data_IF_305165475073
#
_entry.id   IF_305165475073
#
_cell.length_a   1.000
_cell.length_b   1.000
_cell.length_c   1.000
_cell.angle_alpha   90.00
_cell.angle_beta   90.00
_cell.angle_gamma   90.00
#
_symmetry.space_group_name_H-M   'P 1'
#
loop_
_entity.id
_entity.type
_entity.pdbx_description
1 polymer ?
#
# COMPACT_ATOMS: atom_id res chain seq x y z
N UNK A 1 9.55 1.55 15.02
CA UNK A 1 9.62 3.49 14.81
C UNK A 1 8.67 3.89 13.41
N UNK A 2 7.84 4.77 13.30
CA UNK A 2 7.14 5.64 12.75
C UNK A 2 8.31 6.75 11.75
N UNK A 3 8.75 7.32 10.56
CA UNK A 3 9.29 8.07 10.01
C UNK A 3 7.83 8.29 9.01
N UNK A 4 7.83 9.62 8.96
CA UNK A 4 7.18 10.42 7.83
C UNK A 4 8.74 10.97 6.85
N UNK A 5 7.89 10.51 5.51
CA UNK A 5 9.04 10.76 3.90
C UNK A 5 8.42 11.50 3.57
N UNK A 6 9.08 13.28 3.07
CA UNK A 6 9.15 13.73 1.86
C UNK A 6 9.58 12.91 0.90
N UNK A 7 8.58 13.41 -0.12
CA UNK A 7 9.76 12.94 -1.96
C UNK A 7 10.69 13.37 -2.55
N UNK A 8 10.20 15.17 -1.97
CA UNK A 8 10.91 15.86 -2.79
C UNK A 8 11.90 16.21 -1.81
N UNK A 9 13.16 15.86 -1.89
CA UNK A 9 14.41 16.63 -1.01
C UNK A 9 15.53 16.30 -1.90
N UNK A 10 16.57 17.57 -1.45
CA UNK A 10 18.11 18.09 -2.26
C UNK A 10 18.77 16.76 -1.75
N UNK A 11 19.37 16.46 -2.70
CA UNK A 11 20.36 15.03 -2.55
C UNK A 11 19.34 13.79 -3.32
N UNK A 12 19.11 13.27 -2.20
CA UNK A 12 18.83 11.35 -2.14
C UNK A 12 17.27 11.79 -1.83
N UNK A 13 16.11 11.85 -2.96
CA UNK A 13 14.88 11.51 -3.06
C UNK A 13 14.53 10.84 -1.76
N UNK A 14 12.98 10.34 -1.37
CA UNK A 14 12.10 10.18 -0.61
C UNK A 14 12.24 8.66 -1.19
N UNK A 15 12.16 8.11 -1.92
CA UNK A 15 12.38 6.49 -2.27
C UNK A 15 13.52 6.01 -2.26
N UNK A 16 14.96 6.77 -2.90
CA UNK A 16 16.16 5.96 -2.43
C UNK A 16 16.28 6.31 -1.23
N UNK A 17 15.99 7.16 0.02
CA UNK A 17 16.06 7.30 1.35
C UNK A 17 15.28 6.21 2.08
N UNK A 18 13.92 5.80 1.56
CA UNK A 18 13.06 4.68 1.98
C UNK A 18 13.74 3.61 1.95
N UNK A 19 14.55 3.30 0.63
CA UNK A 19 15.28 1.76 0.58
C UNK A 19 16.38 1.84 1.49
N UNK A 20 17.16 3.10 1.06
CA UNK A 20 18.51 2.58 2.15
C UNK A 20 17.64 2.68 3.55
N UNK A 21 16.89 3.30 3.99
CA UNK A 21 16.61 2.97 5.46
C UNK A 21 16.12 1.69 5.83
N UNK A 22 15.51 1.05 4.94
CA UNK A 22 14.46 -0.11 5.36
C UNK A 22 15.63 -1.03 5.11
N UNK A 23 16.43 -1.26 4.26
CA UNK A 23 17.87 -1.89 3.61
C UNK A 23 18.37 -2.16 5.32
N UNK A 24 18.97 -0.74 6.04
CA UNK A 24 19.10 -1.05 7.26
C UNK A 24 18.68 -1.37 8.33
N UNK A 25 16.92 -1.28 8.35
CA UNK A 25 16.04 -0.72 9.44
C UNK A 25 14.96 -1.46 8.99
N UNK A 26 14.42 -2.63 8.46
CA UNK A 26 13.54 -3.46 7.83
C UNK A 26 12.16 -2.90 8.78
N UNK A 27 12.45 -3.00 10.02
CA UNK A 27 11.33 -2.79 11.06
C UNK A 27 10.75 -1.49 10.74
N UNK A 28 11.27 -0.12 10.22
CA UNK A 28 11.05 1.00 10.03
C UNK A 28 9.70 0.94 9.29
N UNK A 29 8.77 1.41 9.67
CA UNK A 29 7.45 2.30 8.89
C UNK A 29 7.31 3.26 7.84
N UNK A 30 7.24 3.34 7.22
CA UNK A 30 7.20 4.96 6.13
C UNK A 30 6.58 5.12 5.50
N UNK A 31 5.97 6.29 6.53
CA UNK A 31 4.81 7.18 5.86
C UNK A 31 5.01 8.11 4.79
N UNK A 32 5.11 8.20 3.69
CA UNK A 32 4.86 9.42 2.45
C UNK A 32 4.54 10.59 2.68
N UNK A 33 4.56 11.68 2.82
CA UNK A 33 4.11 12.89 2.42
C UNK A 33 4.25 13.19 1.00
N UNK A 34 3.41 13.55 0.03
CA UNK A 34 3.15 13.86 -1.57
C UNK A 34 2.12 15.21 -1.78
N UNK A 35 2.49 15.65 -2.51
CA UNK A 35 1.87 16.56 -3.33
C UNK A 35 0.66 16.21 -4.06
N UNK A 36 -0.20 17.04 -4.72
CA UNK A 36 -1.24 16.21 -5.45
C UNK A 36 -0.67 16.15 -7.19
N UNK A 37 -0.60 15.25 -7.98
CA UNK A 37 -0.39 15.06 -9.08
C UNK A 37 0.69 14.33 -9.65
N UNK A 38 2.00 13.89 -8.82
CA UNK A 38 3.21 13.15 -8.75
C UNK A 38 2.97 11.36 -8.56
N UNK A 39 2.11 11.05 -9.79
CA UNK A 39 2.38 9.52 -9.85
C UNK A 39 3.08 8.98 -10.05
N UNK A 40 4.36 9.41 -10.69
CA UNK A 40 5.65 8.71 -10.90
C UNK A 40 5.98 8.68 -9.17
N UNK A 41 6.10 9.20 -8.38
CA UNK A 41 6.81 10.03 -7.07
C UNK A 41 5.79 8.53 -6.33
N UNK A 42 4.85 8.21 -6.05
CA UNK A 42 3.87 7.24 -5.65
C UNK A 42 4.48 6.15 -6.06
N UNK A 43 4.53 6.12 -7.25
CA UNK A 43 5.48 4.51 -8.06
C UNK A 43 6.56 4.21 -7.24
N UNK A 44 7.03 4.65 -7.43
CA UNK A 44 8.27 4.62 -6.72
C UNK A 44 8.53 4.35 -5.19
N UNK A 45 7.63 5.39 -4.34
CA UNK A 45 7.47 4.80 -2.40
C UNK A 45 7.05 3.98 -2.14
N UNK A 46 5.86 2.97 -3.24
CA UNK A 46 5.53 1.89 -2.62
C UNK A 46 6.60 0.83 -3.61
N UNK A 47 7.21 0.98 -4.49
CA UNK A 47 8.29 0.17 -4.84
C UNK A 47 9.43 0.15 -4.08
N UNK A 48 9.94 1.37 -3.60
CA UNK A 48 11.28 1.40 -2.26
C UNK A 48 10.55 0.94 -0.50
N UNK A 49 9.00 0.37 -0.77
CA UNK A 49 8.10 0.13 0.07
C UNK A 49 7.82 0.98 1.54
N UNK A 50 7.42 1.38 1.57
CA UNK A 50 6.38 2.46 2.18
C UNK A 50 5.16 1.89 2.62
N UNK A 51 4.58 2.33 3.51
CA UNK A 51 3.63 1.76 3.94
C UNK A 51 2.39 2.63 3.98
N UNK A 52 2.71 3.77 3.86
CA UNK A 52 1.39 5.11 4.40
C UNK A 52 1.74 5.93 3.16
N UNK A 53 1.06 6.70 3.08
CA UNK A 53 0.45 7.32 1.70
C UNK A 53 -0.38 8.75 2.38
N UNK A 54 0.16 10.24 2.51
CA UNK A 54 -0.55 10.92 2.93
C UNK A 54 -0.23 12.27 1.47
N UNK A 55 -1.42 13.45 1.84
CA UNK A 55 -1.24 14.01 1.00
C UNK A 55 -0.76 15.46 2.15
N UNK A 56 0.34 16.29 1.72
CA UNK A 56 1.05 17.79 2.68
C UNK A 56 -0.32 18.52 2.75
N UNK A 57 -1.05 18.19 2.66
CA UNK A 57 -2.41 19.41 2.57
C UNK A 57 -3.78 18.69 3.60
N UNK A 58 -3.51 16.84 3.87
CA UNK A 58 -4.17 16.41 4.63
C UNK A 58 -4.38 16.68 5.83
N UNK A 59 -5.88 16.52 6.61
CA UNK A 59 -6.00 17.17 7.60
C UNK A 59 -5.15 16.13 9.00
N UNK A 60 -5.43 16.61 10.06
CA UNK A 60 -4.95 15.71 11.52
C UNK A 60 -5.09 14.70 11.92
N UNK A 61 -6.72 14.48 11.32
CA UNK A 61 -7.64 13.17 11.42
C UNK A 61 -6.86 11.92 10.31
N UNK A 62 -6.66 12.38 9.55
CA UNK A 62 -5.92 11.50 8.43
C UNK A 62 -4.47 11.04 8.93
N UNK A 63 -3.78 12.17 9.06
CA UNK A 63 -2.31 11.65 9.70
C UNK A 63 -2.55 10.50 10.97
N UNK A 64 -3.02 10.96 11.95
CA UNK A 64 -3.46 9.72 13.39
C UNK A 64 -3.81 8.60 12.64
N UNK A 65 -4.85 8.49 11.92
CA UNK A 65 -5.33 7.33 11.20
C UNK A 65 -4.26 6.35 10.48
N UNK A 66 -3.63 6.76 9.10
CA UNK A 66 -2.54 6.78 8.85
C UNK A 66 -1.31 5.90 10.01
N UNK A 67 -1.02 6.41 10.96
CA UNK A 67 -0.07 6.36 12.01
C UNK A 67 -0.85 5.15 12.67
N UNK A 68 -2.27 5.39 13.41
CA UNK A 68 -2.31 3.96 14.10
C UNK A 68 -2.72 2.35 13.46
N UNK A 69 -3.01 2.97 12.04
CA UNK A 69 -3.05 1.65 10.49
C UNK A 69 -1.71 1.53 10.53
N UNK A 70 -0.76 2.17 10.30
CA UNK A 70 0.39 1.91 9.94
C UNK A 70 1.02 0.66 10.72
N UNK A 71 0.88 1.66 12.25
CA UNK A 71 1.65 0.50 13.70
C UNK A 71 0.47 -0.65 14.13
N UNK A 72 -0.44 -0.65 13.36
CA UNK A 72 -1.21 -2.16 13.71
C UNK A 72 -0.86 -3.24 12.47
N UNK A 73 0.04 -2.80 11.22
CA UNK A 73 0.87 -3.56 10.25
C UNK A 73 -0.21 -3.47 9.47
N UNK A 74 -0.88 -2.84 9.22
CA UNK A 74 -1.60 -2.65 7.93
C UNK A 74 -0.97 -1.01 6.82
N UNK A 75 -1.37 -1.03 5.89
CA UNK A 75 -1.01 0.17 4.79
C UNK A 75 -2.07 1.32 4.98
N UNK A 76 -1.75 2.82 4.82
CA UNK A 76 -2.55 3.51 4.65
C UNK A 76 -2.94 4.33 3.51
N UNK A 77 -3.68 4.85 2.95
CA UNK A 77 -3.63 5.73 1.67
C UNK A 77 -4.96 6.66 1.94
N UNK A 78 -4.58 7.93 1.88
CA UNK A 78 -5.47 9.08 2.02
C UNK A 78 -6.41 8.49 0.89
N UNK A 79 -7.84 9.16 1.27
CA UNK A 79 -8.77 8.53 -0.10
C UNK A 79 -8.73 9.72 -1.13
N UNK A 80 -8.49 10.77 -0.91
CA UNK A 80 -7.94 12.07 -2.24
C UNK A 80 -6.82 11.26 -3.10
N UNK A 81 -5.70 10.76 -2.65
CA UNK A 81 -4.28 10.05 -3.11
C UNK A 81 -5.21 8.56 -3.79
N UNK A 82 -5.80 7.95 -3.33
CA UNK A 82 -6.57 6.85 -4.23
C UNK A 82 -7.64 7.12 -4.98
N UNK A 83 -7.97 7.88 -5.00
CA UNK A 83 -9.29 8.70 -6.29
C UNK A 83 -8.42 9.31 -7.49
N UNK A 84 -7.14 10.19 -6.92
CA UNK A 84 -6.49 10.58 -7.84
C UNK A 84 -6.11 9.36 -9.23
N UNK A 85 -5.27 8.38 -8.03
CA UNK A 85 -5.13 7.01 -9.11
C UNK A 85 -5.61 6.40 -9.82
N UNK A 86 -6.99 6.32 -9.15
CA UNK A 86 -8.27 5.59 -9.87
C UNK A 86 -8.61 6.21 -11.22
N UNK A 87 -8.51 6.87 -11.24
CA UNK A 87 -8.59 7.62 -12.55
C UNK A 87 -7.69 7.99 -12.95
N UNK A 88 -6.35 7.85 -13.07
CA UNK A 88 -5.42 7.26 -14.09
C UNK A 88 -5.05 5.94 -14.38
N UNK A 89 -5.57 5.13 -13.51
CA UNK A 89 -4.86 4.26 -14.07
C UNK A 89 -6.06 3.30 -14.68
N UNK A 90 -7.50 3.49 -14.96
CA UNK A 90 -7.88 2.95 -16.01
C UNK A 90 -7.59 3.13 -18.00
N UNK A 91 -6.07 3.54 -17.54
CA UNK A 91 -5.77 3.97 -19.41
C UNK A 91 -4.47 3.19 -19.44
N UNK A 92 -4.15 2.58 -18.36
CA UNK A 92 -2.91 1.10 -19.02
C UNK A 92 -3.45 -0.13 -18.85
N UNK A 93 -3.94 -0.86 -19.59
CA UNK A 93 -3.68 -2.09 -19.83
C UNK A 93 -2.61 -2.73 -20.12
N UNK A 94 -2.08 -3.70 -19.40
CA UNK A 94 -1.07 -4.74 -19.42
C UNK A 94 -0.54 -5.54 -18.20
N UNK A 95 -1.01 -6.53 -17.86
CA UNK A 95 0.23 -7.74 -17.20
C UNK A 95 -0.97 -8.89 -17.23
N UNK A 96 -0.20 -10.03 -17.38
CA UNK A 96 -1.06 -11.20 -17.70
C UNK A 96 -1.51 -11.72 -16.05
N UNK A 97 -2.82 -12.15 -15.99
CA UNK A 97 -3.42 -12.18 -14.58
C UNK A 97 -3.62 -13.69 -14.77
N UNK A 98 -2.89 -14.27 -13.85
CA UNK A 98 -3.08 -15.43 -13.33
C UNK A 98 -4.23 -15.35 -11.99
N UNK A 99 -5.71 -15.69 -13.01
CA UNK A 99 -7.30 -15.61 -11.72
C UNK A 99 -6.83 -15.70 -10.46
N UNK A 100 -7.04 -14.91 -9.31
CA UNK A 100 -7.27 -14.52 -8.12
C UNK A 100 -8.56 -15.53 -7.89
N UNK A 101 -8.33 -16.70 -6.95
CA UNK A 101 -9.54 -17.39 -6.36
C UNK A 101 -10.09 -16.40 -5.47
N UNK A 102 -11.59 -16.72 -5.40
CA UNK A 102 -12.83 -16.24 -4.61
C UNK A 102 -12.21 -15.80 -3.00
N UNK A 103 -11.12 -16.79 -2.56
CA UNK A 103 -10.60 -16.18 -1.26
C UNK A 103 -9.47 -15.67 -1.51
N UNK A 104 -8.75 -15.36 -2.08
CA UNK A 104 -7.50 -14.04 -2.35
C UNK A 104 -8.07 -13.07 -2.65
N UNK A 105 -9.24 -13.05 -3.60
CA UNK A 105 -9.95 -11.58 -3.38
C UNK A 105 -10.03 -10.92 -2.41
N UNK A 106 -11.26 -11.97 -1.45
CA UNK A 106 -11.66 -11.68 -0.58
C UNK A 106 -10.73 -10.97 0.63
N UNK A 107 -9.61 -11.85 0.46
CA UNK A 107 -8.08 -11.03 1.37
C UNK A 107 -7.34 -9.80 0.82
N UNK A 108 -7.80 -9.67 -0.71
CA UNK A 108 -6.96 -8.90 -1.30
C UNK A 108 -7.93 -7.56 -0.98
N UNK A 109 -9.18 -7.46 -0.49
CA UNK A 109 -10.33 -6.45 -0.29
C UNK A 109 -9.87 -5.86 0.84
N UNK A 110 -9.29 -7.33 1.65
CA UNK A 110 -9.30 -6.53 3.10
C UNK A 110 -8.07 -5.66 3.24
N UNK A 111 -7.15 -6.26 2.63
CA UNK A 111 -5.72 -5.45 2.02
C UNK A 111 -6.27 -4.12 2.09
N UNK A 112 -7.12 -4.32 1.13
CA UNK A 112 -7.08 -2.53 0.51
C UNK A 112 -7.93 -1.63 1.82
N UNK A 113 -8.84 -2.22 2.27
CA UNK A 113 -9.14 -1.77 3.75
C UNK A 113 -8.28 -1.38 4.47
N UNK A 114 -6.92 -1.33 4.13
CA UNK A 114 -5.79 -1.73 5.92
C UNK A 114 -5.62 -2.71 6.98
N UNK A 115 -6.45 -3.27 6.70
CA UNK A 115 -6.50 -4.52 7.61
C UNK A 115 -5.11 -5.28 7.51
N UNK A 116 -4.49 -5.70 8.92
CA UNK A 116 -3.43 -6.21 9.34
C UNK A 116 -3.92 -7.81 9.01
N UNK A 117 -2.87 -8.72 9.04
CA UNK A 117 -3.39 -9.93 9.13
C UNK A 117 -3.94 -10.77 10.04
N UNK A 118 -3.89 -10.24 11.32
CA UNK A 118 -4.41 -10.87 12.19
C UNK A 118 -6.06 -10.14 12.16
N UNK A 119 -6.49 -8.88 11.60
CA UNK A 119 -7.44 -8.50 11.76
C UNK A 119 -8.66 -8.95 10.29
N UNK A 120 -8.15 -9.34 9.34
CA UNK A 120 -8.56 -10.42 8.84
C UNK A 120 -8.94 -11.60 8.56
N UNK A 121 -7.57 -12.18 9.70
CA UNK A 121 -7.75 -13.85 9.71
C UNK A 121 -8.98 -13.99 10.67
N UNK A 122 -9.17 -12.81 11.44
CA UNK A 122 -10.27 -12.39 12.77
C UNK A 122 -12.00 -12.15 11.80
N UNK A 123 -11.71 -11.40 10.78
CA UNK A 123 -12.92 -10.98 10.10
C UNK A 123 -13.30 -12.18 9.73
N UNK A 124 -12.32 -13.04 8.39
CA UNK A 124 -12.74 -14.07 7.73
C UNK A 124 -12.63 -15.91 8.04
N UNK A 125 -13.08 -15.47 9.91
CA UNK A 125 -12.80 -17.05 10.55
C UNK A 125 -11.58 -17.82 10.46
N UNK A 126 -10.11 -17.43 9.80
CA UNK A 126 -9.59 -18.13 9.79
C UNK A 126 -8.34 -17.85 10.86
N UNK A 127 -6.91 -18.69 10.41
CA UNK A 127 -5.89 -18.53 11.19
C UNK A 127 -4.61 -17.48 10.03
N UNK A 128 -4.35 -16.49 11.17
CA UNK A 128 -3.36 -15.92 10.44
C UNK A 128 -1.86 -16.57 9.62
N UNK A 129 -1.85 -17.48 9.81
CA UNK A 129 -0.56 -17.97 9.46
C UNK A 129 -1.62 -18.81 8.04
N UNK A 130 -2.78 -18.87 7.80
CA UNK A 130 -3.92 -19.27 6.45
C UNK A 130 -4.00 -17.90 5.50
N UNK A 131 -4.02 -16.59 6.28
CA UNK A 131 -3.78 -15.09 5.55
C UNK A 131 -2.27 -15.36 5.11
N UNK A 132 -1.15 -15.23 5.95
CA UNK A 132 0.22 -15.04 5.49
C UNK A 132 0.60 -15.72 4.50
N UNK A 133 -0.07 -16.71 4.24
CA UNK A 133 -0.12 -17.86 3.09
C UNK A 133 -0.93 -17.53 1.34
N UNK A 134 -1.83 -17.28 1.71
CA UNK A 134 -2.64 -16.19 1.21
C UNK A 134 -2.54 -15.06 0.44
N UNK A 135 -1.71 -13.95 1.57
CA UNK A 135 -0.60 -13.02 0.71
C UNK A 135 -0.18 -13.36 -0.08
N UNK A 136 1.09 -14.34 0.13
CA UNK A 136 2.28 -14.59 -0.32
C UNK A 136 1.61 -15.24 -1.85
N UNK A 137 0.64 -15.93 -1.61
CA UNK A 137 0.34 -16.47 -3.38
C UNK A 137 -0.28 -15.16 -4.09
N UNK A 138 -1.48 -14.28 -3.58
CA UNK A 138 -1.48 -13.27 -4.24
C UNK A 138 -0.30 -12.32 -4.78
N UNK A 139 0.69 -11.72 -4.36
CA UNK A 139 1.88 -11.04 -4.30
C UNK A 139 2.55 -12.15 -5.66
N UNK A 140 2.65 -13.34 -5.68
CA UNK A 140 3.21 -14.19 -6.92
C UNK A 140 2.61 -14.35 -8.21
N UNK A 141 0.98 -14.51 -7.83
CA UNK A 141 0.23 -14.22 -8.50
C UNK A 141 -0.05 -12.86 -9.39
N UNK A 142 0.29 -11.83 -8.72
CA UNK A 142 -0.31 -10.37 -9.44
C UNK A 142 0.97 -9.79 -9.97
N UNK A 143 2.00 -10.74 -9.28
CA UNK A 143 3.90 -10.13 -9.49
C UNK A 143 4.40 -8.82 -8.75
N UNK A 144 3.39 -8.27 -7.88
CA UNK A 144 3.41 -7.46 -7.21
C UNK A 144 4.52 -7.41 -5.89
N UNK A 145 5.22 -6.93 -5.05
CA UNK A 145 6.49 -6.87 -4.17
C UNK A 145 6.15 -6.64 -3.07
N UNK A 146 5.21 -6.10 -2.45
CA UNK A 146 4.53 -5.20 -1.11
C UNK A 146 3.32 -5.21 -0.91
N UNK A 147 2.29 -5.23 -0.07
CA UNK A 147 1.50 -4.69 0.40
C UNK A 147 0.81 -3.26 -0.41
N UNK A 148 1.50 -2.24 -0.18
CA UNK A 148 1.13 -1.06 -1.30
C UNK A 148 1.23 -1.39 -2.79
N UNK A 149 2.18 -2.15 -3.44
CA UNK A 149 1.47 -2.23 -4.75
C UNK A 149 0.51 -3.33 -4.94
N UNK A 150 -0.09 -4.05 -4.31
CA UNK A 150 -1.32 -5.13 -4.29
C UNK A 150 -2.71 -4.28 -4.33
N UNK A 151 -2.47 -2.80 -3.47
CA UNK A 151 -3.44 -2.13 -3.42
C UNK A 151 -3.51 -1.21 -4.80
N UNK A 152 -2.51 -0.65 -5.35
CA UNK A 152 -2.39 -0.26 -6.58
C UNK A 152 -3.28 -1.48 -7.78
N UNK A 153 -2.96 -2.30 -7.81
CA UNK A 153 -3.07 -3.23 -8.65
C UNK A 153 -4.83 -3.85 -8.34
N UNK A 154 -4.92 -3.73 -7.00
CA UNK A 154 -6.33 -3.60 -7.32
C UNK A 154 -7.35 -2.84 -7.33
N UNK A 155 -6.66 -1.55 -7.13
CA UNK A 155 -7.50 -0.41 -7.98
C UNK A 155 -7.41 -0.63 -9.72
N UNK A 156 -6.42 -0.74 -9.87
CA UNK A 156 -5.97 -0.83 -11.42
C UNK A 156 -7.22 -1.80 -12.01
N UNK A 157 -7.66 -2.95 -11.45
CA UNK A 157 -8.19 -4.12 -11.67
C UNK A 157 -10.01 -4.12 -11.48
N UNK A 158 -10.24 -2.81 -11.31
CA UNK A 158 -11.56 -2.72 -10.59
C UNK A 158 -11.87 -3.65 -9.17
N UNK A 159 -10.93 -4.42 -8.61
CA UNK A 159 -11.28 -5.07 -7.28
C UNK A 159 -11.84 -4.66 -6.24
N UNK A 160 -11.21 -3.67 -6.36
CA UNK A 160 -11.65 -2.30 -5.18
C UNK A 160 -12.42 -0.74 -5.92
N UNK A 161 -13.57 -0.63 -5.45
CA UNK A 161 -14.23 0.78 -6.14
C UNK A 161 -13.63 1.75 -4.63
N UNK A 162 -13.81 2.91 -5.34
CA UNK A 162 -12.85 4.20 -4.15
C UNK A 162 -14.02 5.22 -4.51
#
# INVERSE_FOLDING_TARGET
DIVFMDFSMPGLDGAQTTERALARRPELRIITLSMFGEESYYTRMVQAGARGFLLKDSDIGDVVEAIDTVMAGGSYFSPQLLSSLAGRLRTREDAPDEELSAREREILVAVCRGLSNQEIADELFISKRTVDKHRANILEKTGCKNTASLVVYAIRKGIVEI
#
